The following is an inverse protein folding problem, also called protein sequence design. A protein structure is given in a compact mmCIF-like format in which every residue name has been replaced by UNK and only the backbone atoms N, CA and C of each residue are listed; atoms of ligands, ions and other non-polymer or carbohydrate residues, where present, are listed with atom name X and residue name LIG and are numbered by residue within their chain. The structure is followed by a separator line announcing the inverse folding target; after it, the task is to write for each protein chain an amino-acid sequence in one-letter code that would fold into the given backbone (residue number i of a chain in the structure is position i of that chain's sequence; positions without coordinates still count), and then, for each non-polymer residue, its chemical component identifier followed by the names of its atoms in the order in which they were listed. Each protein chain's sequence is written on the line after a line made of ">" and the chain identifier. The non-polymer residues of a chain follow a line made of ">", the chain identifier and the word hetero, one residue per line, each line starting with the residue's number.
data_IF_774598392599
#
_entry.id   IF_774598392599
#
_cell.length_a   1.000
_cell.length_b   1.000
_cell.length_c   1.000
_cell.angle_alpha   90.00
_cell.angle_beta   90.00
_cell.angle_gamma   90.00
#
_symmetry.space_group_name_H-M   'P 1'
#
loop_
_entity.id
_entity.type
_entity.pdbx_description
1 polymer ?
#
# COMPACT_ATOMS: atom_id res chain seq x y z
N UNK A 1 20.68 12.05 -1.61
CA UNK A 1 19.06 11.69 -1.62
C UNK A 1 18.43 11.25 -2.87
N UNK A 2 17.54 10.31 -3.53
CA UNK A 2 16.60 10.44 -4.42
C UNK A 2 15.39 10.11 -4.43
N UNK A 3 14.08 10.35 -4.82
CA UNK A 3 12.96 10.24 -5.15
C UNK A 3 12.60 8.88 -5.86
N UNK A 4 11.76 7.93 -5.25
CA UNK A 4 11.45 7.05 -6.38
C UNK A 4 9.70 6.95 -6.55
N UNK A 5 9.21 7.00 -7.10
CA UNK A 5 8.07 7.28 -8.02
C UNK A 5 7.60 6.26 -8.85
N UNK A 6 6.47 5.23 -8.09
CA UNK A 6 5.45 4.29 -8.85
C UNK A 6 4.96 4.40 -9.40
N UNK A 7 4.58 4.20 -10.50
CA UNK A 7 3.55 4.62 -11.65
C UNK A 7 2.72 3.23 -11.93
N UNK A 8 1.34 2.98 -12.35
CA UNK A 8 0.55 2.73 -12.98
C UNK A 8 0.33 2.46 -14.56
N UNK A 9 0.87 1.69 -15.28
CA UNK A 9 0.56 2.06 -16.71
C UNK A 9 -1.24 2.16 -16.98
N UNK A 10 -1.66 3.29 -17.67
CA UNK A 10 -3.04 2.94 -17.38
C UNK A 10 -2.68 2.37 -19.24
N UNK A 11 -2.65 3.32 -20.32
CA UNK A 11 -2.69 3.17 -21.51
C UNK A 11 -0.66 2.58 -21.56
N UNK A 12 -0.34 1.73 -22.80
CA UNK A 12 0.72 1.58 -22.82
C UNK A 12 1.21 2.20 -24.09
N UNK A 13 2.54 2.50 -24.36
CA UNK A 13 2.95 3.18 -25.49
C UNK A 13 2.38 2.80 -27.08
N UNK A 14 2.06 3.53 -27.54
CA UNK A 14 1.74 3.12 -28.89
C UNK A 14 2.61 3.99 -29.98
N UNK A 15 2.33 3.04 -31.42
CA UNK A 15 2.74 3.88 -32.48
C UNK A 15 2.86 5.34 -32.85
N UNK A 16 1.42 5.85 -32.52
CA UNK A 16 1.78 7.40 -31.89
C UNK A 16 1.72 8.09 -30.73
N UNK A 17 2.14 7.35 -29.63
CA UNK A 17 2.36 7.85 -28.21
C UNK A 17 3.33 7.66 -27.80
N UNK A 18 4.36 8.40 -27.64
CA UNK A 18 5.90 8.17 -27.38
C UNK A 18 6.24 8.09 -26.06
N UNK A 19 5.36 7.77 -25.52
CA UNK A 19 5.48 8.35 -23.56
C UNK A 19 3.84 7.12 -23.42
N UNK A 20 3.69 5.59 -22.53
CA UNK A 20 2.05 5.80 -21.57
C UNK A 20 1.98 6.66 -21.36
N UNK A 21 0.51 6.21 -21.03
CA UNK A 21 -0.46 7.27 -19.97
C UNK A 21 0.05 6.68 -18.34
N UNK A 22 0.16 7.08 -17.79
CA UNK A 22 0.82 6.16 -16.58
C UNK A 22 -0.18 7.29 -15.00
N UNK A 23 -0.31 6.96 -13.93
CA UNK A 23 -1.14 7.21 -13.05
C UNK A 23 -0.04 7.00 -11.85
N UNK A 24 0.30 8.01 -10.71
CA UNK A 24 1.02 8.05 -9.95
C UNK A 24 0.31 7.15 -8.75
N UNK A 25 1.12 5.75 -7.75
CA UNK A 25 0.88 5.33 -6.84
C UNK A 25 1.36 5.84 -5.76
N UNK A 26 2.75 5.74 -5.50
CA UNK A 26 3.35 5.99 -4.58
C UNK A 26 4.67 6.87 -4.93
N UNK A 27 5.26 7.47 -3.71
CA UNK A 27 6.15 7.98 -3.52
C UNK A 27 7.18 7.70 -2.70
N UNK A 28 8.53 7.64 -2.37
CA UNK A 28 9.40 7.74 -1.52
C UNK A 28 11.05 8.33 -1.50
N UNK A 29 11.11 8.96 -0.48
CA UNK A 29 12.63 9.25 -0.30
C UNK A 29 13.40 8.67 -0.12
N UNK A 30 15.01 8.08 -0.45
CA UNK A 30 15.69 6.89 -0.48
C UNK A 30 16.82 7.15 -0.28
N UNK A 31 17.47 7.24 0.82
CA UNK A 31 18.96 7.69 0.91
C UNK A 31 19.82 6.71 -0.06
N UNK A 32 21.15 7.29 -0.79
CA UNK A 32 21.70 7.06 -1.56
C UNK A 32 22.55 5.52 -0.34
N UNK A 33 23.06 5.91 0.60
CA UNK A 33 24.39 5.22 1.50
C UNK A 33 23.70 3.95 2.01
N UNK A 34 22.84 3.24 1.43
CA UNK A 34 22.29 1.93 1.94
C UNK A 34 21.61 1.34 1.12
N UNK A 35 22.50 0.34 0.69
CA UNK A 35 21.27 -1.22 -0.25
C UNK A 35 20.82 -1.86 0.69
N UNK A 36 18.78 -1.50 0.38
CA UNK A 36 18.25 -1.82 1.55
C UNK A 36 16.73 -2.37 0.47
N UNK A 37 16.19 -3.35 1.08
CA UNK A 37 14.72 -3.40 -0.17
C UNK A 37 13.95 -2.38 0.33
N UNK A 38 13.09 -1.49 -0.92
CA UNK A 38 12.22 -0.49 -0.29
C UNK A 38 10.53 -1.08 -1.27
N UNK A 39 9.60 -0.86 0.08
CA UNK A 39 8.31 -1.74 -0.80
C UNK A 39 7.34 -0.11 -0.97
N UNK A 40 6.56 -0.37 -1.70
CA UNK A 40 5.53 0.97 -2.24
C UNK A 40 4.02 0.15 -2.32
N UNK A 41 3.07 0.78 -2.01
CA UNK A 41 2.12 0.78 -2.26
C UNK A 41 0.93 0.37 -3.36
N UNK A 42 0.78 -0.51 -4.10
CA UNK A 42 0.30 -0.80 -5.63
C UNK A 42 -1.18 -1.25 -5.20
N UNK A 43 -1.81 -1.66 -4.02
CA UNK A 43 -3.02 -2.15 -3.89
C UNK A 43 -4.36 -1.43 -4.53
N UNK A 44 -3.89 0.24 -4.97
CA UNK A 44 -4.95 0.40 -5.73
C UNK A 44 -5.43 -0.45 -7.08
N UNK A 45 -3.70 0.08 -7.82
CA UNK A 45 -3.58 -1.04 -9.38
C UNK A 45 -3.68 -2.37 -9.28
N UNK A 46 -3.82 -3.23 -8.19
CA UNK A 46 -3.81 -4.13 -7.99
C UNK A 46 -5.28 -4.84 -7.85
N UNK A 47 -5.91 -3.90 -7.04
CA UNK A 47 -7.34 -3.88 -6.94
C UNK A 47 -8.21 -3.46 -8.42
N UNK A 48 -7.77 -2.94 -9.25
CA UNK A 48 -8.38 -2.61 -10.37
C UNK A 48 -8.11 -3.83 -10.78
N UNK A 49 -7.33 -4.03 -11.50
CA UNK A 49 -6.90 -5.35 -12.15
C UNK A 49 -7.42 -6.78 -11.60
N UNK A 50 -7.82 -6.66 -10.76
CA UNK A 50 -8.47 -8.21 -9.75
C UNK A 50 -9.66 -7.59 -9.50
N UNK A 51 -10.17 -6.35 -9.31
CA UNK A 51 -11.64 -6.68 -9.21
C UNK A 51 -12.77 -5.82 -10.04
N UNK A 52 -12.40 -4.81 -10.34
CA UNK A 52 -12.58 -3.65 -11.34
C UNK A 52 -12.38 -4.38 -13.09
N UNK A 53 -11.82 -5.83 -12.95
CA UNK A 53 -11.56 -5.71 -14.82
C UNK A 53 -10.63 -5.31 -15.51
N UNK A 54 -10.11 -4.62 -14.58
CA UNK A 54 -9.11 -3.44 -16.04
C UNK A 54 -7.50 -4.61 -16.41
N UNK A 55 -7.39 -3.89 -16.92
CA UNK A 55 -6.50 -4.67 -18.36
C UNK A 55 -5.04 -4.58 -17.34
N UNK A 56 -4.36 -5.63 -17.18
CA UNK A 56 -2.67 -4.98 -16.13
C UNK A 56 -1.62 -4.70 -17.28
N UNK A 57 -0.89 -3.57 -17.50
CA UNK A 57 -0.26 -2.98 -18.22
C UNK A 57 1.14 -3.03 -17.74
N UNK A 58 1.61 -3.17 -16.69
CA UNK A 58 2.37 -3.11 -15.73
C UNK A 58 2.68 -2.02 -15.00
N UNK A 59 4.05 -1.70 -13.99
CA UNK A 59 4.16 -0.45 -13.54
C UNK A 59 5.56 0.33 -14.45
N UNK A 60 5.76 1.38 -14.31
CA UNK A 60 6.54 2.45 -14.36
C UNK A 60 7.33 2.41 -13.29
N UNK A 61 8.73 2.61 -12.70
CA UNK A 61 9.58 3.29 -11.71
C UNK A 61 10.49 4.02 -12.05
N UNK A 62 9.99 5.38 -11.76
CA UNK A 62 11.14 7.03 -12.24
C UNK A 62 12.21 6.76 -10.65
N UNK A 63 12.91 7.05 -11.42
CA UNK A 63 14.02 7.81 -10.42
C UNK A 63 14.06 8.58 -10.19
N UNK A 64 13.78 9.68 -9.38
CA UNK A 64 14.45 11.76 -9.35
C UNK A 64 15.68 11.25 -8.58
N UNK A 65 16.83 12.17 -9.08
CA UNK A 65 18.18 12.62 -8.17
C UNK A 65 17.62 13.74 -8.19
N UNK A 66 18.03 14.39 -6.52
CA UNK A 66 17.33 15.63 -6.13
C UNK A 66 18.63 16.66 -6.30
N UNK A 67 19.59 15.78 -6.00
CA UNK A 67 21.22 16.81 -6.02
C UNK A 67 21.79 16.09 -7.47
N UNK A 68 22.06 16.87 -7.79
CA UNK A 68 22.65 16.79 -9.46
C UNK A 68 24.74 17.21 -8.94
N UNK A 69 24.56 15.62 -8.15
CA UNK A 69 26.54 16.02 -8.16
C UNK A 69 27.42 15.36 -9.64
N UNK A 70 27.90 16.05 -10.41
CA UNK A 70 28.65 15.26 -11.61
C UNK A 70 28.95 13.86 -11.63
N UNK A 71 29.24 13.60 -10.30
CA UNK A 71 30.64 12.70 -9.91
C UNK A 71 30.23 11.56 -9.35
N UNK A 72 28.67 11.58 -9.11
CA UNK A 72 28.29 10.21 -8.22
C UNK A 72 27.60 9.69 -9.05
N UNK A 73 27.89 7.53 -9.03
CA UNK A 73 27.24 6.93 -9.95
C UNK A 73 26.16 6.93 -10.00
N UNK A 74 25.38 7.53 -11.33
CA UNK A 74 23.80 7.34 -11.37
C UNK A 74 22.87 6.09 -11.23
N UNK A 75 23.95 5.36 -10.72
CA UNK A 75 22.83 3.78 -10.59
C UNK A 75 22.98 3.17 -8.94
N UNK A 76 21.77 3.68 -8.32
CA UNK A 76 21.58 3.20 -7.38
C UNK A 76 20.33 2.34 -7.04
N UNK A 77 19.37 2.18 -7.58
CA UNK A 77 18.35 1.47 -7.95
C UNK A 77 18.69 0.11 -8.71
N UNK A 78 18.13 -1.23 -8.23
CA UNK A 78 18.05 -2.21 -8.82
C UNK A 78 16.82 -2.78 -9.40
N UNK A 79 16.67 -2.69 -10.93
CA UNK A 79 15.50 -3.19 -11.54
C UNK A 79 15.24 -4.25 -11.96
N UNK A 80 16.33 -4.51 -12.97
CA UNK A 80 16.77 -5.75 -13.88
C UNK A 80 17.95 -6.40 -13.13
N UNK A 81 17.77 -7.32 -14.28
CA UNK A 81 19.89 -8.34 -13.87
C UNK A 81 20.49 -7.56 -14.44
N UNK A 82 21.88 -7.89 -13.93
CA UNK A 82 22.77 -7.27 -15.10
C UNK A 82 23.51 -8.94 -15.99
N UNK A 83 23.90 -8.33 -16.86
CA UNK A 83 24.62 -9.23 -17.64
C UNK A 83 25.18 -10.42 -17.47
N UNK A 84 25.88 -9.98 -16.14
CA UNK A 84 27.32 -11.31 -15.84
C UNK A 84 26.56 -11.82 -14.61
N UNK A 85 25.54 -11.27 -14.26
CA UNK A 85 24.40 -12.23 -13.19
C UNK A 85 24.41 -13.46 -13.25
N UNK A 86 24.51 -14.45 -12.07
CA UNK A 86 24.07 -16.03 -12.63
C UNK A 86 22.68 -16.12 -12.46
N UNK A 87 21.49 -16.78 -12.59
CA UNK A 87 20.23 -16.84 -12.50
C UNK A 87 19.32 -17.11 -11.70
N UNK A 88 20.53 -17.86 -10.57
CA UNK A 88 19.84 -18.03 -8.69
C UNK A 88 20.23 -16.80 -8.31
N UNK A 89 21.07 -16.24 -7.97
CA UNK A 89 21.08 -14.99 -7.58
C UNK A 89 20.41 -14.40 -7.69
N UNK A 90 20.22 -13.41 -9.45
CA UNK A 90 18.91 -12.77 -9.27
C UNK A 90 18.09 -13.36 -9.35
N UNK A 91 17.38 -14.53 -8.90
CA UNK A 91 15.99 -14.78 -8.70
C UNK A 91 15.84 -14.22 -7.25
N UNK A 92 16.65 -14.27 -6.22
CA UNK A 92 16.56 -13.64 -4.75
C UNK A 92 16.89 -12.30 -4.69
N UNK A 93 16.91 -11.59 -5.92
CA UNK A 93 17.01 -9.87 -5.76
C UNK A 93 16.16 -8.99 -6.90
N UNK A 94 15.60 -10.49 -7.48
CA UNK A 94 14.40 -9.86 -8.55
C UNK A 94 13.23 -8.79 -7.28
N UNK A 95 12.51 -7.86 -8.48
CA UNK A 95 11.31 -6.98 -7.49
C UNK A 95 10.06 -8.19 -7.80
N UNK A 96 9.26 -8.03 -6.50
CA UNK A 96 8.45 -8.68 -6.22
C UNK A 96 7.06 -8.04 -6.10
N UNK A 97 6.13 -8.80 -6.84
CA UNK A 97 4.65 -8.14 -6.27
C UNK A 97 3.81 -9.14 -5.35
N UNK A 98 4.29 -8.71 -3.59
CA UNK A 98 3.31 -9.12 -2.63
C UNK A 98 1.92 -8.72 -2.45
N UNK A 99 1.19 -9.82 -2.69
CA UNK A 99 -0.33 -9.76 -1.91
C UNK A 99 -0.72 -10.52 -0.96
N UNK A 100 -2.33 -9.83 -0.32
CA UNK A 100 -2.70 -10.60 0.55
C UNK A 100 -3.73 -10.51 0.31
N UNK A 101 -4.15 -11.89 -0.03
CA UNK A 101 -5.69 -12.72 -0.12
C UNK A 101 -6.16 -12.97 1.12
N UNK A 102 -7.33 -12.83 0.72
CA UNK A 102 -8.21 -13.70 1.80
C UNK A 102 -9.36 -14.41 1.08
N UNK A 103 -8.96 -15.83 1.42
CA UNK A 103 -9.69 -17.10 0.88
C UNK A 103 -11.33 -17.03 0.84
N UNK A 104 -11.99 -15.97 1.88
CA UNK A 104 -13.36 -15.91 1.94
C UNK A 104 -14.02 -17.17 2.91
N UNK A 105 -12.84 -18.12 3.02
CA UNK A 105 -13.75 -18.99 3.69
C UNK A 105 -13.63 -19.17 5.10
N UNK A 106 -13.18 -17.85 5.80
CA UNK A 106 -13.68 -17.48 6.91
C UNK A 106 -14.77 -16.86 7.61
N UNK A 107 -15.85 -17.21 8.18
CA UNK A 107 -16.77 -16.54 8.62
C UNK A 107 -16.43 -15.48 9.16
N UNK A 108 -16.63 -14.03 9.31
CA UNK A 108 -16.46 -12.51 9.24
C UNK A 108 -16.34 -12.38 10.53
N UNK A 109 -15.15 -12.75 11.42
CA UNK A 109 -14.80 -12.99 12.62
C UNK A 109 -15.67 -12.13 13.69
N UNK A 110 -16.25 -11.31 12.86
CA UNK A 110 -16.85 -9.90 13.33
C UNK A 110 -17.74 -9.43 12.21
N UNK A 111 -18.98 -9.74 11.90
CA UNK A 111 -19.95 -9.23 11.08
C UNK A 111 -19.94 -7.53 12.13
N UNK A 112 -19.68 -6.56 11.00
CA UNK A 112 -19.64 -4.96 11.85
C UNK A 112 -20.94 -4.48 12.33
N UNK A 113 -21.95 -4.95 13.41
CA UNK A 113 -23.51 -4.65 13.12
C UNK A 113 -23.16 -3.24 13.54
N UNK A 114 -24.20 -2.71 12.57
CA UNK A 114 -24.36 -1.46 12.29
C UNK A 114 -24.38 -0.58 13.71
N UNK A 115 -23.81 0.87 13.30
CA UNK A 115 -23.66 1.17 15.20
C UNK A 115 -25.08 2.31 15.72
N UNK A 116 -26.26 1.59 15.59
CA UNK A 116 -27.02 1.98 16.46
C UNK A 116 -27.18 0.88 17.64
N UNK A 117 -27.21 1.53 18.54
CA UNK A 117 -27.76 1.05 20.01
C UNK A 117 -29.03 -0.13 19.74
N UNK A 118 -29.24 -1.40 19.37
CA UNK A 118 -30.13 -1.81 19.32
C UNK A 118 -30.28 -2.11 21.09
N UNK A 119 -31.26 -1.89 21.35
CA UNK A 119 -32.15 -2.37 23.00
C UNK A 119 -32.79 -3.50 22.82
N UNK A 120 -31.67 -4.29 23.00
CA UNK A 120 -31.54 -6.07 23.30
C UNK A 120 -31.96 -6.36 24.74
N UNK A 121 -33.03 -6.98 24.72
CA UNK A 121 -34.11 -7.81 26.00
C UNK A 121 -32.39 -8.28 26.47
N UNK A 122 -32.30 -8.56 27.92
CA UNK A 122 -31.53 -9.15 28.87
C UNK A 122 -30.93 -10.34 28.21
N UNK A 123 -29.93 -10.81 27.25
CA UNK A 123 -29.50 -11.82 27.29
C UNK A 123 -27.96 -11.94 28.41
N UNK A 124 -28.00 -13.60 28.74
CA UNK A 124 -26.90 -13.52 29.43
C UNK A 124 -25.52 -13.01 29.16
N UNK A 125 -24.84 -12.41 30.27
CA UNK A 125 -23.55 -12.36 30.67
C UNK A 125 -22.80 -12.76 29.49
N UNK A 126 -22.52 -12.43 28.75
CA UNK A 126 -20.88 -13.25 27.93
C UNK A 126 -19.61 -12.60 28.22
N UNK A 127 -18.88 -12.69 28.79
CA UNK A 127 -17.43 -12.48 29.52
C UNK A 127 -16.55 -12.11 28.00
N UNK A 128 -16.79 -11.92 26.48
CA UNK A 128 -16.24 -11.45 25.94
C UNK A 128 -16.22 -10.05 25.82
N UNK A 129 -15.36 -9.53 25.45
CA UNK A 129 -14.97 -8.00 25.34
C UNK A 129 -16.25 -7.02 23.94
N UNK A 130 -16.23 -6.18 24.69
CA UNK A 130 -18.04 -6.02 24.36
C UNK A 130 -17.77 -4.11 24.32
N UNK A 131 -18.16 -2.77 24.22
CA UNK A 131 -18.66 -2.26 24.55
C UNK A 131 -19.45 -1.79 25.42
N UNK A 132 -19.46 -1.32 26.68
CA UNK A 132 -20.21 -1.24 27.74
C UNK A 132 -20.84 0.52 27.87
N UNK A 133 -22.16 0.54 27.99
CA UNK A 133 -22.80 1.99 27.72
C UNK A 133 -22.21 2.21 29.23
N UNK A 134 -21.89 3.60 28.85
CA UNK A 134 -21.68 4.29 30.45
C UNK A 134 -22.02 6.04 29.71
N UNK A 135 -23.05 6.07 30.98
CA UNK A 135 -23.42 7.38 30.97
C UNK A 135 -23.06 8.49 31.58
N UNK A 136 -22.38 9.96 31.12
CA UNK A 136 -21.56 10.63 32.09
C UNK A 136 -22.69 11.92 32.10
N UNK A 137 -22.65 12.54 33.02
CA UNK A 137 -23.35 13.73 33.74
C UNK A 137 -22.48 15.01 33.57
N UNK A 138 -22.48 16.05 33.16
CA UNK A 138 -20.89 17.07 33.19
C UNK A 138 -21.05 17.44 34.83
N UNK A 139 -22.33 17.24 35.31
CA UNK A 139 -22.51 17.62 36.61
C UNK A 139 -21.72 16.92 37.51
N UNK A 140 -21.82 15.70 37.30
CA UNK A 140 -20.94 14.41 38.27
C UNK A 140 -19.44 14.56 38.16
N UNK A 141 -18.95 15.46 36.70
CA UNK A 141 -17.52 15.63 36.61
C UNK A 141 -17.09 17.31 36.81
N UNK A 142 -17.80 17.51 37.79
CA UNK A 142 -17.55 18.78 37.96
C UNK A 142 -17.40 19.91 36.89
N UNK A 143 -18.05 19.91 35.89
CA UNK A 143 -18.11 20.57 34.46
C UNK A 143 -19.27 21.59 34.36
N UNK A 144 -19.45 22.42 35.70
CA UNK A 144 -20.73 23.16 35.78
C UNK A 144 -20.70 24.87 35.14
N UNK A 145 -19.26 24.90 35.20
CA UNK A 145 -19.02 26.33 34.71
C UNK A 145 -18.24 26.33 33.61
N UNK A 146 -18.51 25.96 32.35
CA UNK A 146 -17.97 26.18 30.80
C UNK A 146 -18.95 26.80 30.52
#
# INVERSE_FOLDING_TARGET
>A
IHRINIYEIIKPAAANLKFPVTRLLDTRLVNQNTSQWESFDVTPAVMRWTTQGHTNHGFVVEVAHLEENPGVSKRHVRISRSLHQDEHSWSQIRPLLVTFGHDGKRHPLHKREKRQAKHKQRKRLKSSCKRHPLYVDFSDVGWNDW
#
